data_IF_538482135261
#
_entry.id   IF_538482135261
#
_cell.length_a   1.000
_cell.length_b   1.000
_cell.length_c   1.000
_cell.angle_alpha   90.00
_cell.angle_beta   90.00
_cell.angle_gamma   90.00
#
_symmetry.space_group_name_H-M   'P 1'
#
loop_
_entity.id
_entity.type
_entity.pdbx_description
1 polymer ?
#
# COMPACT_ATOMS: atom_id res chain seq x y z
N UNK A 1 -31.01 2.78 29.09
CA UNK A 1 -32.09 1.95 29.76
C UNK A 1 -31.91 2.14 31.37
N UNK A 2 -32.94 2.70 31.63
CA UNK A 2 -32.88 3.02 33.37
C UNK A 2 -32.99 1.97 33.99
N UNK A 3 -31.90 1.23 35.25
CA UNK A 3 -32.41 0.07 35.88
C UNK A 3 -32.89 0.38 36.96
N UNK A 4 -33.84 -0.04 37.49
CA UNK A 4 -35.08 0.34 38.52
C UNK A 4 -34.38 -0.51 39.66
N UNK A 5 -33.51 -1.20 40.00
CA UNK A 5 -33.37 -1.68 41.02
C UNK A 5 -31.43 -2.96 41.29
N UNK A 6 -30.53 -2.85 41.64
CA UNK A 6 -29.93 -3.66 41.76
C UNK A 6 -29.10 -3.86 42.75
N UNK A 7 -29.07 -5.11 43.64
CA UNK A 7 -28.72 -5.32 45.76
C UNK A 7 -27.53 -6.16 45.49
N UNK A 8 -26.32 -5.78 45.46
CA UNK A 8 -25.27 -6.81 46.08
C UNK A 8 -25.11 -6.47 47.40
N UNK A 9 -25.00 -7.40 48.68
CA UNK A 9 -24.85 -7.38 50.14
C UNK A 9 -24.59 -6.83 50.73
N UNK A 10 -23.81 -5.55 50.13
CA UNK A 10 -22.70 -4.37 50.81
C UNK A 10 -23.16 -2.80 50.11
N UNK A 11 -23.96 -2.80 48.88
CA UNK A 11 -24.36 -1.34 48.44
C UNK A 11 -25.81 -1.41 48.49
N UNK A 12 -26.03 -0.58 47.98
CA UNK A 12 -27.31 0.71 47.80
C UNK A 12 -27.84 1.61 46.90
N UNK A 13 -27.95 1.37 45.78
CA UNK A 13 -27.91 2.46 44.87
C UNK A 13 -29.28 2.61 44.14
N UNK A 14 -29.51 3.58 44.10
CA UNK A 14 -31.31 4.15 43.63
C UNK A 14 -30.83 4.91 42.70
N UNK A 15 -31.59 5.14 41.17
CA UNK A 15 -31.20 6.31 40.44
C UNK A 15 -30.18 5.92 39.50
N UNK A 16 -29.91 4.78 39.31
CA UNK A 16 -28.39 4.32 38.27
C UNK A 16 -28.88 5.01 36.93
N UNK A 17 -28.23 6.06 35.90
CA UNK A 17 -28.24 5.79 34.75
C UNK A 17 -27.07 5.51 34.01
N UNK A 18 -27.16 4.00 33.93
CA UNK A 18 -25.71 3.60 32.87
C UNK A 18 -25.88 4.59 31.23
N UNK A 19 -25.29 5.59 31.03
CA UNK A 19 -24.73 5.62 29.90
C UNK A 19 -23.57 5.00 29.15
N UNK A 20 -24.02 3.68 28.52
CA UNK A 20 -23.22 3.20 27.96
C UNK A 20 -22.74 4.17 26.57
N UNK A 21 -21.72 5.14 26.96
CA UNK A 21 -21.28 5.85 25.64
C UNK A 21 -21.00 4.83 24.70
N UNK A 22 -21.16 5.07 23.19
CA UNK A 22 -21.19 4.14 22.44
C UNK A 22 -19.79 3.82 22.40
N UNK A 23 -18.97 2.91 22.78
CA UNK A 23 -18.00 2.17 22.60
C UNK A 23 -18.00 2.87 21.05
N UNK A 24 -17.30 3.56 20.75
CA UNK A 24 -16.17 4.30 19.93
C UNK A 24 -15.41 2.91 19.27
N UNK A 25 -15.53 1.88 18.78
CA UNK A 25 -14.87 1.10 17.91
C UNK A 25 -14.38 2.17 17.05
N UNK A 26 -13.60 3.12 17.25
CA UNK A 26 -12.69 3.62 16.38
C UNK A 26 -12.25 2.48 15.81
N UNK A 27 -12.79 1.96 14.46
CA UNK A 27 -11.84 1.31 13.47
C UNK A 27 -10.06 1.83 13.93
N UNK A 28 -9.77 1.05 14.04
CA UNK A 28 -8.16 1.27 14.59
C UNK A 28 -7.76 1.44 12.91
N UNK A 29 -7.88 2.24 12.76
CA UNK A 29 -7.48 2.39 11.31
C UNK A 29 -5.65 2.03 10.87
N UNK A 30 -5.98 1.06 10.32
CA UNK A 30 -4.23 0.70 9.94
C UNK A 30 -3.34 1.09 9.86
N UNK A 31 -2.64 0.94 10.80
CA UNK A 31 -1.41 2.22 11.18
C UNK A 31 -0.20 2.87 9.94
N UNK A 32 0.22 3.48 9.65
CA UNK A 32 0.47 4.35 8.17
C UNK A 32 1.40 3.41 8.27
N UNK A 33 1.80 2.88 6.46
CA UNK A 33 2.87 1.49 6.22
C UNK A 33 3.98 2.41 6.49
N UNK A 34 5.24 1.72 5.92
CA UNK A 34 6.44 1.89 6.15
C UNK A 34 6.70 3.53 5.22
N UNK A 35 6.03 3.66 4.01
CA UNK A 35 6.47 4.68 3.52
C UNK A 35 5.17 5.40 2.85
N UNK A 36 4.63 6.37 3.51
CA UNK A 36 3.90 7.35 3.59
C UNK A 36 3.87 8.07 2.26
N UNK A 37 3.40 8.51 1.03
CA UNK A 37 3.44 8.99 0.08
C UNK A 37 4.88 8.91 -0.47
N UNK A 38 5.04 7.85 -1.49
CA UNK A 38 6.11 7.28 -1.87
C UNK A 38 6.34 7.89 -3.13
N UNK A 39 7.60 8.24 -3.07
CA UNK A 39 8.34 8.72 -4.37
C UNK A 39 8.71 7.56 -5.60
N UNK A 40 8.98 7.57 -6.68
CA UNK A 40 9.31 6.68 -7.69
C UNK A 40 10.44 5.83 -7.23
N UNK A 41 11.07 6.12 -6.50
CA UNK A 41 12.14 5.57 -6.29
C UNK A 41 12.30 4.59 -4.68
N UNK A 42 11.17 5.14 -4.02
CA UNK A 42 11.19 4.70 -2.66
C UNK A 42 11.02 3.34 -2.58
N UNK A 43 10.26 2.53 -3.16
CA UNK A 43 10.26 0.87 -2.89
C UNK A 43 11.00 0.28 -4.21
N UNK A 44 12.25 0.74 -4.86
CA UNK A 44 13.51 0.05 -5.54
C UNK A 44 13.50 -1.09 -4.67
N UNK A 45 13.76 -1.02 -3.77
CA UNK A 45 14.64 -2.58 -2.57
C UNK A 45 13.46 -3.38 -2.80
N UNK A 46 12.35 -3.48 -2.76
CA UNK A 46 11.27 -4.13 -2.77
C UNK A 46 11.51 -4.79 -4.49
N UNK A 47 11.54 -3.89 -5.22
CA UNK A 47 11.50 -4.30 -6.73
C UNK A 47 12.56 -5.14 -6.96
N UNK A 48 13.19 -4.60 -6.66
CA UNK A 48 14.72 -5.64 -7.18
C UNK A 48 14.44 -6.97 -6.10
N UNK A 49 13.88 -7.22 -5.28
CA UNK A 49 13.61 -8.54 -4.79
C UNK A 49 12.74 -9.43 -5.65
N UNK A 50 11.80 -8.86 -6.33
CA UNK A 50 10.81 -9.06 -7.13
C UNK A 50 11.76 -9.47 -8.48
N UNK A 51 12.31 -8.85 -8.86
CA UNK A 51 13.44 -9.19 -10.17
C UNK A 51 14.30 -10.28 -9.95
N UNK A 52 14.57 -10.02 -8.76
CA UNK A 52 15.52 -11.55 -8.27
C UNK A 52 15.03 -12.64 -8.30
N UNK A 53 13.43 -12.69 -7.90
CA UNK A 53 12.93 -14.05 -8.31
C UNK A 53 12.21 -14.23 -8.77
N UNK A 54 11.60 -13.74 -10.07
CA UNK A 54 11.05 -13.41 -11.49
C UNK A 54 11.40 -12.62 -12.33
N UNK A 55 12.58 -13.23 -13.17
CA UNK A 55 12.99 -12.66 -13.99
C UNK A 55 12.26 -12.68 -15.27
N UNK A 56 12.70 -10.84 -15.75
CA UNK A 56 12.16 -10.61 -16.86
C UNK A 56 11.77 -11.38 -18.02
N UNK A 57 11.08 -11.80 -18.87
CA UNK A 57 11.17 -12.07 -19.82
C UNK A 57 10.94 -11.02 -20.76
N UNK A 58 11.88 -10.56 -21.82
CA UNK A 58 11.57 -9.12 -22.50
C UNK A 58 11.22 -10.39 -24.56
N UNK A 59 10.17 -9.72 -24.62
CA UNK A 59 9.59 -10.28 -25.95
C UNK A 59 9.07 -8.44 -26.47
N UNK A 60 9.85 -8.00 -27.23
CA UNK A 60 9.61 -7.16 -28.25
C UNK A 60 8.54 -7.51 -28.86
N UNK A 61 7.47 -6.37 -29.43
CA UNK A 61 6.66 -6.22 -30.35
C UNK A 61 7.31 -5.83 -31.65
N UNK A 62 8.61 -5.09 -31.67
CA UNK A 62 9.08 -4.79 -32.71
C UNK A 62 11.07 -4.19 -31.96
N UNK A 63 11.19 -4.92 -33.30
CA UNK A 63 12.67 -4.59 -32.56
C UNK A 63 13.60 -3.43 -33.16
N UNK A 64 12.70 -2.02 -33.83
CA UNK A 64 13.19 -0.74 -33.99
C UNK A 64 12.76 0.58 -32.37
N UNK A 65 13.46 0.83 -32.08
CA UNK A 65 13.11 2.31 -31.30
C UNK A 65 13.04 3.28 -32.04
N UNK A 66 11.87 3.85 -32.17
CA UNK A 66 11.48 5.53 -33.01
C UNK A 66 11.30 6.07 -31.80
N UNK A 67 11.69 6.46 -30.97
CA UNK A 67 11.23 7.74 -29.85
C UNK A 67 11.70 8.98 -29.53
N UNK A 68 13.01 9.52 -30.80
CA UNK A 68 13.12 10.47 -30.69
C UNK A 68 13.59 10.92 -32.25
N UNK A 69 14.23 12.11 -32.19
CA UNK A 69 14.48 12.57 -33.51
C UNK A 69 16.22 11.96 -33.83
N UNK A 70 16.55 11.18 -33.56
CA UNK A 70 17.86 10.21 -33.88
C UNK A 70 17.30 9.32 -34.98
N UNK A 71 16.16 9.37 -35.40
CA UNK A 71 15.89 8.60 -36.38
C UNK A 71 15.32 6.75 -35.78
N UNK A 72 15.15 6.12 -36.40
CA UNK A 72 14.83 4.48 -36.29
C UNK A 72 15.99 3.86 -35.98
N UNK A 73 16.10 3.52 -34.64
CA UNK A 73 16.96 2.53 -34.43
C UNK A 73 16.90 1.04 -34.27
N UNK A 74 18.06 0.31 -35.14
CA UNK A 74 17.83 -0.86 -34.78
C UNK A 74 18.43 -1.90 -33.40
N UNK A 75 17.19 -2.42 -32.58
CA UNK A 75 17.81 -3.02 -31.30
C UNK A 75 17.95 -4.61 -31.53
N UNK A 76 17.79 -5.04 -32.95
CA UNK A 76 17.85 -6.23 -32.69
C UNK A 76 19.14 -7.21 -32.59
N UNK A 77 19.31 -8.02 -31.58
CA UNK A 77 20.37 -8.95 -30.83
C UNK A 77 21.02 -8.13 -29.76
N UNK A 78 20.13 -7.47 -29.07
CA UNK A 78 20.82 -6.48 -27.93
C UNK A 78 21.90 -5.50 -28.67
N UNK A 79 21.74 -5.33 -30.03
CA UNK A 79 22.15 -3.42 -29.93
C UNK A 79 21.57 -2.81 -29.45
N UNK A 80 22.16 -1.59 -29.30
CA UNK A 80 22.03 -0.26 -28.75
C UNK A 80 21.57 0.75 -29.87
N UNK A 81 20.54 1.55 -29.73
CA UNK A 81 20.19 2.74 -30.39
C UNK A 81 21.25 3.85 -29.88
N UNK A 82 21.18 4.80 -31.04
CA UNK A 82 21.99 5.96 -31.35
C UNK A 82 22.05 6.92 -29.76
N UNK A 83 21.58 6.29 -28.85
CA UNK A 83 21.90 7.44 -27.50
C UNK A 83 22.40 6.21 -26.58
N UNK A 84 22.58 5.38 -26.88
CA UNK A 84 23.25 3.88 -26.01
C UNK A 84 22.16 2.89 -25.15
N UNK A 85 20.87 3.24 -25.09
CA UNK A 85 19.61 2.37 -24.86
C UNK A 85 20.00 1.32 -25.75
#
# INVERSE_FOLDING_TARGET
MSVKELKTGTVYAKDLEVAIGRLAMEEEWEPMGPTPMPNISTLRSWDMKLLNRYKPFYAPFCDLCCLCTFGKCDLTGDKRGACGL
#
